data_IF_174170878795
#
_entry.id   IF_174170878795
#
_cell.length_a   1.000
_cell.length_b   1.000
_cell.length_c   1.000
_cell.angle_alpha   90.00
_cell.angle_beta   90.00
_cell.angle_gamma   90.00
#
_symmetry.space_group_name_H-M   'P 1'
#
loop_
_entity.id
_entity.type
_entity.pdbx_description
1 polymer ?
#
# COMPACT_ATOMS: atom_id res chain seq x y z
N UNK A 1 -1.87 5.03 -0.10
CA UNK A 1 -4.21 5.08 -0.67
C UNK A 1 -4.19 6.53 -1.76
N UNK A 2 -4.12 7.41 -1.51
CA UNK A 2 -4.24 8.94 -2.17
C UNK A 2 -4.28 8.86 -3.64
N UNK A 3 -2.81 8.63 -3.79
CA UNK A 3 -2.33 7.95 -5.35
C UNK A 3 -2.99 7.20 -6.03
N UNK A 4 -4.03 6.32 -5.64
CA UNK A 4 -4.68 5.17 -6.42
C UNK A 4 -6.09 5.90 -6.37
N UNK A 5 -6.59 6.80 -5.45
CA UNK A 5 -7.96 7.22 -5.98
C UNK A 5 -8.09 7.88 -6.90
N UNK A 6 -6.70 9.26 -7.26
CA UNK A 6 -7.08 9.35 -8.98
C UNK A 6 -6.50 8.51 -9.96
N UNK A 7 -5.68 7.25 -9.78
CA UNK A 7 -5.40 6.68 -10.72
C UNK A 7 -7.03 5.81 -10.84
N UNK A 8 -8.12 5.88 -10.50
CA UNK A 8 -9.76 5.14 -10.81
C UNK A 8 -10.55 5.77 -11.25
N UNK A 9 -10.22 7.47 -11.57
CA UNK A 9 -10.90 8.42 -12.62
C UNK A 9 -9.91 8.89 -13.81
N UNK A 10 -9.43 7.79 -13.95
CA UNK A 10 -8.78 7.88 -15.19
C UNK A 10 -9.65 7.20 -16.40
N UNK A 11 -9.63 8.32 -17.59
CA UNK A 11 -10.42 8.15 -18.78
C UNK A 11 -9.02 6.97 -20.09
N UNK A 12 -10.00 5.95 -19.67
CA UNK A 12 -9.64 5.02 -21.05
C UNK A 12 -9.99 5.39 -22.16
N UNK A 13 -8.70 5.01 -23.41
CA UNK A 13 -8.55 5.30 -24.53
C UNK A 13 -9.87 4.16 -25.12
N UNK A 14 -10.68 4.39 -26.32
CA UNK A 14 -11.81 3.72 -26.94
C UNK A 14 -10.95 1.97 -27.52
N UNK A 15 -9.48 1.91 -27.58
CA UNK A 15 -9.12 1.50 -28.59
C UNK A 15 -8.15 -0.01 -27.21
N UNK A 16 -8.60 0.40 -25.76
CA UNK A 16 -8.36 -0.90 -24.69
C UNK A 16 -9.42 -1.55 -25.08
N UNK A 17 -8.76 -3.10 -24.52
CA UNK A 17 -9.70 -3.95 -24.33
C UNK A 17 -10.17 -3.99 -22.82
N UNK A 18 -11.28 -4.48 -22.97
CA UNK A 18 -11.85 -4.39 -21.32
C UNK A 18 -11.56 -4.87 -20.41
N UNK A 19 -10.35 -6.58 -21.17
CA UNK A 19 -9.79 -7.06 -19.81
C UNK A 19 -8.89 -6.10 -19.33
N UNK A 20 -8.23 -5.51 -20.02
CA UNK A 20 -7.26 -4.57 -19.72
C UNK A 20 -7.44 -3.49 -18.42
N UNK A 21 -8.41 -2.77 -18.88
CA UNK A 21 -9.64 -2.00 -18.10
C UNK A 21 -9.94 -2.57 -16.74
N UNK A 22 -10.60 -3.74 -17.01
CA UNK A 22 -11.04 -4.54 -15.76
C UNK A 22 -10.11 -4.93 -15.22
N UNK A 23 -8.77 -5.48 -15.49
CA UNK A 23 -7.40 -5.91 -14.67
C UNK A 23 -6.95 -4.86 -13.73
N UNK A 24 -6.97 -4.02 -14.61
CA UNK A 24 -6.18 -2.43 -13.83
C UNK A 24 -6.88 -2.09 -12.88
N UNK A 25 -8.43 -1.61 -12.75
CA UNK A 25 -9.39 -1.33 -11.91
C UNK A 25 -9.16 -1.89 -10.59
N UNK A 26 -8.92 -3.72 -11.02
CA UNK A 26 -9.63 -4.75 -9.61
C UNK A 26 -7.45 -4.31 -8.82
N UNK A 27 -6.79 -4.46 -9.33
CA UNK A 27 -5.29 -4.54 -9.01
C UNK A 27 -5.23 -2.98 -8.11
N UNK A 28 -5.87 -1.92 -8.56
CA UNK A 28 -5.80 -0.56 -7.93
C UNK A 28 -6.55 -0.45 -7.27
N UNK A 29 -7.98 -1.20 -6.87
CA UNK A 29 -8.76 -0.88 -6.08
C UNK A 29 -8.13 -2.26 -4.57
N UNK A 30 -7.70 -3.28 -5.47
CA UNK A 30 -6.90 -4.35 -3.88
C UNK A 30 -6.06 -3.41 -3.44
N UNK A 31 -4.82 -2.62 -4.37
CA UNK A 31 -3.92 -1.97 -3.87
C UNK A 31 -4.53 -0.85 -2.09
N UNK A 32 -5.34 0.07 -2.65
CA UNK A 32 -6.07 0.76 -1.94
C UNK A 32 -6.47 0.23 -0.28
N UNK A 33 -7.10 -0.90 -1.22
CA UNK A 33 -7.51 -1.68 0.13
C UNK A 33 -7.02 -2.36 1.25
N UNK A 34 -5.53 -2.54 0.55
CA UNK A 34 -4.52 -3.50 1.05
C UNK A 34 -3.85 -1.72 2.30
N UNK A 35 -3.31 -0.69 1.29
CA UNK A 35 -2.74 0.32 2.32
C UNK A 35 -3.79 1.13 3.00
N UNK A 36 -5.33 0.99 2.92
CA UNK A 36 -6.21 1.61 4.04
C UNK A 36 -6.15 0.85 5.12
N UNK A 37 -5.79 -0.71 5.10
CA UNK A 37 -5.87 -1.67 6.00
C UNK A 37 -4.93 -1.14 7.20
N UNK A 38 -3.28 -1.03 6.23
CA UNK A 38 -2.59 -0.84 6.76
C UNK A 38 -2.42 0.80 7.77
N UNK A 39 -3.18 1.45 7.02
CA UNK A 39 -3.66 2.77 8.18
C UNK A 39 -4.33 2.74 9.23
N UNK A 40 -5.26 1.91 8.78
CA UNK A 40 -6.38 1.71 9.82
C UNK A 40 -5.79 0.95 10.83
N UNK A 41 -5.26 0.45 11.11
CA UNK A 41 -4.26 -0.83 11.70
C UNK A 41 -3.13 0.13 12.50
N UNK A 42 -2.57 1.15 11.86
CA UNK A 42 -1.61 1.93 12.29
C UNK A 42 -2.54 2.93 13.29
N UNK A 43 -3.34 3.63 12.77
CA UNK A 43 -4.10 4.51 13.43
C UNK A 43 -4.66 3.90 14.94
N UNK A 44 -5.59 2.73 14.97
CA UNK A 44 -5.38 1.95 16.10
C UNK A 44 -4.92 1.88 17.07
N UNK A 45 -3.69 1.13 16.80
CA UNK A 45 -2.04 1.24 17.31
C UNK A 45 -2.14 2.43 17.97
N UNK A 46 -2.03 3.48 17.59
CA UNK A 46 -1.42 4.59 17.81
C UNK A 46 -2.61 5.52 18.87
N UNK A 47 -4.35 5.44 18.48
CA UNK A 47 -4.68 5.75 18.96
C UNK A 47 -5.07 4.65 20.76
N UNK A 48 -5.26 3.46 20.82
CA UNK A 48 -5.21 3.00 21.50
C UNK A 48 -4.34 1.96 21.98
N UNK A 49 -3.32 1.83 22.00
CA UNK A 49 -2.27 1.46 22.68
C UNK A 49 -1.95 2.07 23.63
N UNK A 50 -1.47 3.37 23.64
CA UNK A 50 -1.76 4.51 24.68
C UNK A 50 -2.58 4.55 25.65
N UNK A 51 -3.53 4.42 25.65
CA UNK A 51 -4.71 4.66 26.01
C UNK A 51 -4.67 3.31 27.16
N UNK A 52 -4.86 2.05 26.77
CA UNK A 52 -4.64 0.69 27.44
C UNK A 52 -3.54 0.83 28.30
N UNK A 53 -2.23 1.37 28.19
CA UNK A 53 -1.02 1.54 28.40
C UNK A 53 -1.49 2.27 30.18
N UNK A 54 -2.15 4.02 29.83
CA UNK A 54 -2.43 4.33 30.86
C UNK A 54 -3.20 4.14 31.67
N UNK A 55 -4.51 3.24 31.28
CA UNK A 55 -5.35 2.40 32.49
C UNK A 55 -5.27 1.38 32.90
N UNK A 56 -3.99 0.75 32.10
CA UNK A 56 -4.30 -0.58 32.92
C UNK A 56 -3.58 -0.62 34.46
N UNK A 57 -4.07 -1.57 35.57
CA UNK A 57 -3.47 -2.04 37.12
C UNK A 57 -2.28 -3.05 36.77
N UNK A 58 -1.16 -2.87 36.30
CA UNK A 58 0.08 -3.61 36.08
C UNK A 58 1.32 -2.70 36.18
N UNK A 59 1.52 -1.24 35.98
CA UNK A 59 2.30 -0.44 36.07
C UNK A 59 3.51 -1.27 34.74
N UNK A 60 4.53 -1.26 34.78
CA UNK A 60 5.31 -1.61 33.79
C UNK A 60 5.37 -2.69 33.36
N UNK A 61 4.81 -3.63 33.60
CA UNK A 61 4.58 -5.18 33.39
C UNK A 61 3.61 -5.18 32.29
N UNK A 62 2.22 -4.15 32.20
CA UNK A 62 1.36 -3.77 31.46
C UNK A 62 1.70 -3.30 30.20
N UNK A 63 2.78 -2.42 30.28
CA UNK A 63 3.87 -1.62 29.42
C UNK A 63 4.04 -2.36 28.24
N UNK A 64 4.79 -3.44 28.88
CA UNK A 64 5.87 -4.31 28.15
C UNK A 64 5.00 -5.37 27.09
N UNK A 65 3.62 -6.06 27.93
CA UNK A 65 2.54 -6.30 26.94
C UNK A 65 1.84 -5.94 26.04
N UNK A 66 1.82 -4.19 26.24
CA UNK A 66 1.26 -3.75 25.23
C UNK A 66 2.43 -3.21 23.77
N UNK A 67 3.37 -3.04 24.18
CA UNK A 67 4.54 -2.74 23.38
C UNK A 67 4.99 -4.49 22.54
N UNK A 68 4.83 -5.47 23.00
CA UNK A 68 4.88 -6.83 22.66
C UNK A 68 3.54 -6.87 21.49
N UNK A 69 2.39 -6.15 22.37
CA UNK A 69 1.24 -6.47 20.62
C UNK A 69 1.17 -5.82 19.84
N UNK A 70 2.14 -4.37 20.12
CA UNK A 70 2.22 -3.54 18.93
C UNK A 70 3.09 -3.51 17.87
N UNK A 71 4.42 -4.59 18.54
CA UNK A 71 5.49 -4.96 17.73
C UNK A 71 5.23 -6.07 16.78
N UNK A 72 4.35 -7.37 17.12
CA UNK A 72 3.43 -7.65 16.32
C UNK A 72 2.66 -7.38 15.24
N UNK A 73 1.62 -6.17 15.58
CA UNK A 73 0.80 -5.56 14.82
C UNK A 73 1.57 -4.73 13.75
N UNK A 74 2.67 -4.37 14.54
CA UNK A 74 4.01 -3.49 12.96
C UNK A 74 4.00 -4.32 11.79
N UNK A 75 4.13 -5.37 12.39
CA UNK A 75 4.85 -6.46 11.00
C UNK A 75 4.03 -6.86 10.37
N UNK A 76 2.79 -7.29 10.93
CA UNK A 76 1.72 -7.54 9.96
C UNK A 76 1.53 -6.27 9.41
N UNK A 77 1.21 -4.30 9.69
CA UNK A 77 1.25 -3.82 9.06
C UNK A 77 1.99 -3.25 7.83
N UNK A 78 3.15 -3.32 8.51
CA UNK A 78 4.50 -3.64 7.27
C UNK A 78 4.04 -4.67 6.15
N UNK A 79 4.03 -5.85 6.04
CA UNK A 79 3.11 -6.75 5.04
C UNK A 79 2.20 -6.15 4.30
N UNK A 80 1.08 -5.28 4.78
CA UNK A 80 0.31 -4.84 4.05
C UNK A 80 0.09 -4.06 3.42
N UNK A 81 1.60 -2.56 3.81
CA UNK A 81 1.72 -1.64 3.12
C UNK A 81 2.73 -2.41 1.91
N UNK A 82 3.69 -3.23 2.14
CA UNK A 82 4.48 -3.79 1.22
C UNK A 82 3.58 -4.39 -0.25
N UNK A 83 2.95 -5.71 0.48
CA UNK A 83 1.77 -5.89 -0.81
C UNK A 83 0.73 -4.79 -1.40
N UNK A 84 0.71 -3.64 -0.56
CA UNK A 84 -0.46 -3.05 -1.31
C UNK A 84 0.84 -2.20 -2.73
N UNK A 85 1.92 -1.30 -1.58
CA UNK A 85 3.08 -0.99 -2.70
C UNK A 85 3.22 -1.56 -3.96
N UNK A 86 3.40 -2.85 -3.76
CA UNK A 86 3.35 -4.26 -5.05
C UNK A 86 2.37 -3.91 -6.15
N UNK A 87 1.43 -3.88 -5.30
CA UNK A 87 -0.10 -3.83 -5.87
C UNK A 87 -0.47 -2.25 -6.86
N UNK A 88 0.46 -1.54 -6.05
CA UNK A 88 0.32 0.14 -6.84
C UNK A 88 1.11 0.29 -8.46
N UNK A 89 2.41 -0.57 -8.18
CA UNK A 89 3.98 -0.25 -9.33
C UNK A 89 2.98 -1.38 -10.47
N UNK A 90 2.39 -2.75 -9.78
CA UNK A 90 1.58 -3.14 -11.31
C UNK A 90 0.90 -2.62 -11.83
N UNK A 91 -0.09 -1.67 -10.73
CA UNK A 91 -1.28 -0.94 -11.70
C UNK A 91 -0.68 0.11 -12.66
N UNK A 92 0.19 1.08 -11.79
CA UNK A 92 1.09 2.14 -12.98
C UNK A 92 1.82 1.81 -13.90
N UNK A 93 2.48 0.35 -13.66
CA UNK A 93 2.97 -0.16 -15.27
C UNK A 93 2.33 -0.50 -15.84
N UNK A 94 0.88 -0.87 -15.88
CA UNK A 94 -0.01 -1.06 -16.57
C UNK A 94 -1.07 -0.13 -17.03
N UNK A 95 -1.03 0.92 -16.23
CA UNK A 95 -1.47 2.60 -17.07
C UNK A 95 -0.75 2.95 -18.43
N UNK A 96 0.50 2.52 -17.51
CA UNK A 96 1.78 3.57 -18.53
C UNK A 96 1.82 2.86 -20.14
N UNK A 97 1.38 1.75 -19.85
CA UNK A 97 1.30 0.86 -20.94
C UNK A 97 -0.03 0.72 -21.79
N UNK A 98 -1.14 1.17 -21.22
CA UNK A 98 -2.63 1.72 -22.08
C UNK A 98 -2.15 3.31 -22.34
N UNK A 99 -1.90 4.10 -22.01
CA UNK A 99 -1.53 5.39 -22.38
C UNK A 99 -0.09 5.95 -23.19
N UNK A 100 0.71 5.42 -23.20
CA UNK A 100 1.68 5.99 -23.88
C UNK A 100 2.47 4.43 -24.35
N UNK A 101 3.24 5.43 -25.57
CA UNK A 101 4.19 4.29 -26.79
C UNK A 101 4.86 3.43 -25.97
N UNK A 102 5.02 2.20 -26.58
CA UNK A 102 6.04 0.79 -25.82
C UNK A 102 7.01 1.65 -25.25
N UNK A 103 8.02 2.32 -25.99
CA UNK A 103 9.02 2.71 -25.35
C UNK A 103 9.15 3.67 -24.63
N UNK A 104 8.04 4.69 -24.32
CA UNK A 104 7.63 5.88 -22.76
C UNK A 104 6.93 4.73 -21.92
N UNK A 105 6.29 3.92 -22.50
CA UNK A 105 5.79 2.73 -20.99
C UNK A 105 6.71 1.79 -20.08
N UNK A 106 8.32 1.75 -20.90
CA UNK A 106 9.18 0.90 -20.81
C UNK A 106 10.05 1.95 -19.76
N UNK A 107 10.36 3.08 -20.26
CA UNK A 107 11.28 4.04 -19.40
C UNK A 107 10.68 4.07 -18.22
N UNK A 108 8.84 4.20 -17.89
CA UNK A 108 8.42 4.79 -16.51
C UNK A 108 8.12 3.43 -15.99
N UNK A 109 8.31 1.90 -16.13
CA UNK A 109 8.11 0.52 -15.36
C UNK A 109 9.38 0.38 -14.86
N UNK A 110 10.31 0.82 -15.86
CA UNK A 110 11.91 0.46 -15.35
C UNK A 110 11.92 1.95 -14.16
N UNK A 111 11.46 3.08 -14.11
CA UNK A 111 11.87 3.42 -12.97
C UNK A 111 10.66 3.54 -11.97
N UNK A 112 9.65 2.85 -12.29
CA UNK A 112 9.05 2.87 -11.20
C UNK A 112 9.44 1.71 -10.19
N UNK A 113 10.44 0.27 -10.56
CA UNK A 113 10.45 -0.94 -10.12
C UNK A 113 11.59 -0.64 -9.85
N UNK A 114 12.97 0.18 -10.12
CA UNK A 114 13.60 0.83 -9.46
C UNK A 114 13.51 1.42 -8.03
N UNK A 115 12.59 2.36 -8.28
CA UNK A 115 12.39 3.18 -7.00
C UNK A 115 11.49 2.38 -6.41
N UNK A 116 10.83 0.77 -6.77
CA UNK A 116 9.81 0.44 -5.49
C UNK A 116 11.25 -0.61 -5.15
N UNK A 117 11.93 -0.96 -5.27
CA UNK A 117 13.24 -1.63 -5.42
C UNK A 117 14.08 -1.27 -4.08
N UNK A 118 14.35 0.38 -4.40
CA UNK A 118 14.85 1.32 -3.50
C UNK A 118 14.73 1.10 -2.13
N UNK A 119 12.67 1.54 -2.43
CA UNK A 119 12.04 1.77 -1.28
C UNK A 119 11.55 0.39 -0.30
N UNK A 120 12.31 -0.86 -1.25
CA UNK A 120 11.54 -1.79 -0.53
C UNK A 120 13.56 -2.36 0.34
N UNK A 121 14.20 -1.80 -0.10
CA UNK A 121 15.73 -2.36 0.48
C UNK A 121 15.94 -1.32 1.60
N UNK A 122 15.47 0.22 1.44
CA UNK A 122 15.83 1.29 2.33
C UNK A 122 14.26 1.04 3.73
N UNK A 123 13.12 0.38 3.31
CA UNK A 123 12.16 -0.12 4.36
C UNK A 123 12.92 -0.95 5.37
N UNK A 124 14.11 -2.03 5.05
CA UNK A 124 14.10 -3.04 5.62
C UNK A 124 15.77 -2.84 6.60
#
# INVERSE_FOLDING_TARGET
AGFGFSSLKMSFPDHTSIVFEMLYLAITACAIGLELCAILNAATCSVFGPGKFLRGKGGIAAAEQVVAVLEDKMDITIGYFMAGLVCIVISSSLKAFIQYSFINALIVTIGLVFMTYVLVVSGR
#
